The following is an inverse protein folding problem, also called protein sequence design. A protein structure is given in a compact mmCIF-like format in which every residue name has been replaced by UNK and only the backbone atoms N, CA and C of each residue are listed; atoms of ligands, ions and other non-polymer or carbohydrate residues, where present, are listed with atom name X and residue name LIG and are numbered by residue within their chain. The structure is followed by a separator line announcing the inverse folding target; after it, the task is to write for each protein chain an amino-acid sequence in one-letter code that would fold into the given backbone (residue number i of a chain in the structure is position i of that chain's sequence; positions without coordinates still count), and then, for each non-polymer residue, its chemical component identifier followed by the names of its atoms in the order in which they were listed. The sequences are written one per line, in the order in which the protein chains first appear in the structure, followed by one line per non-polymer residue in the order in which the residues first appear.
data_IF_186401141024
#
_entry.id   IF_186401141024
#
_cell.length_a   1.000
_cell.length_b   1.000
_cell.length_c   1.000
_cell.angle_alpha   90.00
_cell.angle_beta   90.00
_cell.angle_gamma   90.00
#
_symmetry.space_group_name_H-M   'P 1'
#
loop_
_entity.id
_entity.type
_entity.pdbx_description
1 polymer ?
#
# COMPACT_ATOMS: atom_id res chain seq x y z
N UNK A 1 14.45 -9.83 1.70
CA UNK A 1 15.20 -9.63 0.23
C UNK A 1 16.93 -9.69 -0.03
N UNK A 2 17.59 -9.21 1.18
CA UNK A 2 18.96 -9.51 1.60
C UNK A 2 19.79 -10.33 2.07
N UNK A 3 19.60 -11.40 1.22
CA UNK A 3 20.97 -12.29 1.50
C UNK A 3 21.67 -13.03 0.34
N UNK A 4 20.77 -12.70 -0.75
CA UNK A 4 21.45 -13.16 -1.88
C UNK A 4 22.53 -12.39 -2.35
N UNK A 5 21.96 -10.86 -2.49
CA UNK A 5 23.28 -9.90 -2.33
C UNK A 5 24.85 -10.24 -1.75
N UNK A 6 24.74 -10.04 -0.79
CA UNK A 6 25.68 -10.54 0.38
C UNK A 6 26.45 -12.06 -0.24
N UNK A 7 26.12 -12.90 -0.33
CA UNK A 7 26.17 -14.36 -0.79
C UNK A 7 27.05 -14.18 -1.84
N UNK A 8 26.29 -13.32 -2.94
CA UNK A 8 27.46 -13.68 -4.05
C UNK A 8 28.50 -12.60 -4.13
N UNK A 9 28.82 -11.74 -3.40
CA UNK A 9 30.02 -10.84 -3.52
C UNK A 9 30.45 -11.11 -2.39
N UNK A 10 30.66 -11.49 -1.37
CA UNK A 10 31.26 -12.31 -0.58
C UNK A 10 32.40 -13.37 -0.67
N UNK A 11 32.13 -14.26 -2.16
CA UNK A 11 32.51 -15.56 -2.70
C UNK A 11 33.72 -14.78 -3.07
N UNK A 12 33.72 -13.62 -4.17
CA UNK A 12 34.62 -12.85 -5.17
C UNK A 12 35.88 -11.71 -4.12
N UNK A 13 35.67 -11.81 -2.78
CA UNK A 13 36.89 -10.94 -2.18
C UNK A 13 37.24 -12.12 -1.23
N UNK A 14 37.18 -13.11 -1.54
CA UNK A 14 38.53 -14.54 -0.84
C UNK A 14 37.77 -15.44 -1.91
N UNK A 15 38.83 -15.80 -2.64
CA UNK A 15 38.91 -16.92 -3.40
C UNK A 15 39.61 -17.85 -1.82
N UNK A 16 39.61 -19.13 -1.60
CA UNK A 16 39.97 -19.27 -0.66
C UNK A 16 41.31 -20.55 -1.21
N UNK A 17 42.14 -19.82 -1.72
CA UNK A 17 43.00 -20.60 -2.66
C UNK A 17 44.52 -19.83 -2.99
N UNK A 18 44.53 -18.43 -2.67
CA UNK A 18 45.62 -17.22 -2.60
C UNK A 18 46.35 -17.73 -1.23
N UNK A 19 46.90 -18.18 -0.48
CA UNK A 19 47.77 -18.55 0.48
C UNK A 19 48.52 -19.75 0.13
N UNK A 20 48.94 -20.57 -0.66
CA UNK A 20 49.10 -21.85 -0.91
C UNK A 20 50.59 -21.58 -1.96
N UNK A 21 50.58 -20.42 -2.28
CA UNK A 21 52.03 -20.58 -3.41
C UNK A 21 53.08 -20.99 -2.70
N UNK A 22 53.77 -21.49 -3.33
CA UNK A 22 54.81 -22.26 -2.45
C UNK A 22 56.33 -21.11 -2.90
N UNK A 23 57.02 -20.81 -2.16
CA UNK A 23 57.96 -19.87 -2.41
C UNK A 23 58.81 -19.85 -4.01
N UNK A 24 59.00 -19.00 -4.64
CA UNK A 24 59.73 -19.24 -6.23
C UNK A 24 60.89 -18.98 -5.28
N UNK A 25 61.60 -20.15 -5.32
CA UNK A 25 62.97 -20.21 -4.89
C UNK A 25 64.02 -20.24 -6.13
N UNK A 26 63.21 -20.68 -7.50
CA UNK A 26 64.48 -20.01 -8.61
C UNK A 26 64.69 -18.78 -9.36
N UNK A 27 63.24 -18.06 -8.55
CA UNK A 27 63.18 -16.43 -9.38
C UNK A 27 64.26 -16.01 -8.02
N UNK A 28 64.06 -16.50 -6.39
CA UNK A 28 65.03 -15.66 -6.20
C UNK A 28 66.65 -15.73 -5.87
N UNK A 29 66.98 -17.43 -6.07
CA UNK A 29 68.21 -17.81 -6.64
C UNK A 29 68.50 -16.78 -7.78
N UNK A 30 67.72 -16.45 -8.86
CA UNK A 30 67.87 -15.60 -10.38
C UNK A 30 68.47 -14.70 -9.81
N UNK A 31 68.09 -13.65 -8.50
CA UNK A 31 68.18 -12.69 -8.25
C UNK A 31 69.80 -12.42 -7.45
N UNK A 32 69.93 -13.44 -6.23
CA UNK A 32 71.05 -13.57 -5.62
C UNK A 32 72.44 -14.34 -6.06
N UNK A 33 72.58 -15.08 -7.63
CA UNK A 33 72.74 -16.43 -8.02
C UNK A 33 74.59 -15.46 -8.51
N UNK A 34 74.37 -13.81 -8.58
CA UNK A 34 75.73 -13.27 -9.14
C UNK A 34 76.25 -12.20 -8.15
N UNK A 35 75.85 -12.16 -6.72
CA UNK A 35 76.53 -11.28 -5.77
C UNK A 35 77.63 -11.89 -5.56
N UNK A 36 78.28 -11.52 -4.54
CA UNK A 36 79.86 -11.92 -4.16
C UNK A 36 79.55 -11.98 -2.44
N UNK A 37 80.15 -13.32 -2.16
CA UNK A 37 80.25 -13.48 -0.63
C UNK A 37 80.16 -12.16 0.25
N UNK A 38 80.81 -11.46 0.09
CA UNK A 38 80.86 -10.09 0.94
C UNK A 38 79.37 -9.18 0.84
N UNK A 39 78.69 -9.20 -0.01
CA UNK A 39 77.10 -8.65 -0.91
C UNK A 39 76.05 -9.58 -0.30
N UNK A 40 76.52 -10.79 -0.25
CA UNK A 40 75.56 -11.92 0.78
C UNK A 40 75.79 -11.85 1.77
N UNK A 41 76.89 -11.91 2.50
CA UNK A 41 76.87 -11.42 3.61
C UNK A 41 75.92 -10.41 4.36
N UNK A 42 76.16 -8.88 3.75
CA UNK A 42 76.04 -7.59 3.78
C UNK A 42 73.96 -7.66 3.71
N UNK A 43 73.71 -8.70 2.24
CA UNK A 43 72.17 -8.81 2.01
C UNK A 43 71.32 -9.57 3.43
N UNK A 44 71.84 -10.12 4.14
CA UNK A 44 71.43 -11.17 5.20
C UNK A 44 71.53 -10.37 6.37
N UNK A 45 72.64 -9.53 6.54
CA UNK A 45 72.56 -8.63 7.62
C UNK A 45 72.23 -7.49 7.73
N UNK A 46 71.29 -6.93 6.63
CA UNK A 46 70.62 -5.82 6.74
C UNK A 46 69.13 -6.00 5.51
N UNK A 47 68.36 -6.08 6.97
CA UNK A 47 67.27 -6.82 6.52
C UNK A 47 66.14 -5.84 5.70
N UNK A 48 66.73 -4.05 5.51
CA UNK A 48 66.15 -3.37 4.42
C UNK A 48 66.54 -3.46 3.06
N UNK A 49 67.78 -3.49 2.86
CA UNK A 49 68.24 -4.55 1.34
C UNK A 49 67.75 -6.02 1.19
N UNK A 50 67.40 -6.60 1.95
CA UNK A 50 66.75 -7.90 1.73
C UNK A 50 65.35 -7.47 1.52
N UNK A 51 64.62 -7.14 1.86
CA UNK A 51 63.58 -6.10 1.94
C UNK A 51 63.42 -5.42 0.58
N UNK A 52 64.01 -4.71 -0.11
CA UNK A 52 64.09 -4.29 -1.33
C UNK A 52 64.37 -5.34 -2.54
N UNK A 53 65.69 -6.57 -2.03
CA UNK A 53 65.64 -7.03 -3.25
C UNK A 53 64.01 -8.34 -3.56
N UNK A 54 63.70 -8.09 -1.80
CA UNK A 54 62.23 -9.43 -2.36
C UNK A 54 60.73 -8.64 -2.73
N UNK A 55 61.09 -7.07 -2.77
CA UNK A 55 60.32 -6.54 -3.18
C UNK A 55 60.04 -6.61 -5.05
N UNK A 56 61.19 -6.91 -5.87
CA UNK A 56 61.46 -7.17 -7.45
C UNK A 56 61.30 -8.22 -7.44
N UNK A 57 61.16 -9.29 -6.51
CA UNK A 57 60.89 -10.85 -7.04
C UNK A 57 59.15 -10.79 -7.17
N UNK A 58 58.75 -11.65 -8.73
CA UNK A 58 57.60 -11.37 -9.07
C UNK A 58 56.22 -11.76 -8.79
N UNK A 59 56.26 -13.08 -7.60
CA UNK A 59 55.67 -12.98 -6.66
C UNK A 59 55.24 -12.15 -5.91
N UNK A 60 55.83 -11.40 -5.62
CA UNK A 60 55.87 -10.32 -3.81
C UNK A 60 55.15 -9.15 -5.07
N UNK A 61 55.43 -8.52 -6.75
CA UNK A 61 54.61 -7.77 -7.31
C UNK A 61 53.24 -8.00 -7.89
N UNK A 62 53.15 -9.41 -7.74
CA UNK A 62 51.70 -9.52 -8.04
C UNK A 62 51.12 -9.76 -6.84
N UNK A 63 51.24 -10.24 -5.42
CA UNK A 63 50.90 -9.69 -4.51
C UNK A 63 50.17 -8.48 -4.51
N UNK A 64 51.27 -7.02 -4.62
CA UNK A 64 50.77 -6.15 -4.08
C UNK A 64 49.60 -5.47 -5.32
N UNK A 65 49.81 -6.14 -6.04
CA UNK A 65 48.85 -5.19 -7.43
C UNK A 65 47.88 -6.19 -7.50
N UNK A 66 47.74 -7.31 -6.40
CA UNK A 66 45.95 -7.91 -6.34
C UNK A 66 45.47 -7.05 -5.01
N UNK A 67 46.67 -6.77 -3.94
CA UNK A 67 46.01 -6.11 -3.13
C UNK A 67 45.38 -4.54 -3.45
N UNK A 68 46.58 -4.05 -4.40
CA UNK A 68 45.83 -2.48 -4.84
C UNK A 68 44.59 -2.82 -5.80
N UNK A 69 44.37 -3.83 -6.57
CA UNK A 69 43.34 -4.56 -7.25
C UNK A 69 42.16 -4.91 -6.25
N UNK A 70 42.17 -5.20 -5.01
CA UNK A 70 41.50 -5.50 -3.95
C UNK A 70 40.92 -3.93 -3.21
N UNK A 71 41.66 -3.27 -2.93
CA UNK A 71 41.15 -2.11 -2.49
C UNK A 71 41.21 -0.91 -3.39
N UNK A 72 41.33 -0.84 -4.72
CA UNK A 72 40.91 -0.11 -5.33
C UNK A 72 39.18 -0.71 -5.84
N UNK A 73 38.51 -2.08 -5.90
CA UNK A 73 37.40 -2.37 -5.61
C UNK A 73 36.53 -2.57 -4.66
N UNK A 74 37.48 -2.56 -3.31
CA UNK A 74 36.48 -2.23 -2.34
C UNK A 74 35.74 -1.03 -1.76
N UNK A 75 36.61 -0.15 -2.16
CA UNK A 75 36.67 1.61 -2.02
C UNK A 75 36.20 1.81 -3.18
N UNK A 76 35.61 1.29 -4.14
CA UNK A 76 34.28 1.68 -5.39
C UNK A 76 33.02 1.01 -4.79
N UNK A 77 32.98 0.23 -4.41
CA UNK A 77 31.76 -0.67 -3.81
C UNK A 77 31.21 0.23 -2.50
N UNK A 78 32.05 0.61 -1.58
CA UNK A 78 32.16 1.54 -0.39
C UNK A 78 31.21 2.93 -0.78
N UNK A 79 32.18 3.43 -1.81
CA UNK A 79 31.47 5.02 -2.45
C UNK A 79 29.77 4.92 -2.78
N UNK A 80 30.08 3.34 -4.07
CA UNK A 80 28.80 3.23 -4.43
C UNK A 80 27.57 2.51 -3.19
N UNK A 81 27.85 2.31 -2.30
CA UNK A 81 26.87 1.91 -1.33
C UNK A 81 27.02 3.29 -0.38
N UNK A 82 27.81 3.60 -0.38
CA UNK A 82 27.47 5.25 0.16
C UNK A 82 26.65 5.79 -0.30
N UNK A 83 26.87 5.92 -1.68
CA UNK A 83 26.13 6.96 -2.48
C UNK A 83 24.52 6.39 -2.74
N UNK A 84 24.15 5.02 -2.59
CA UNK A 84 22.78 4.44 -2.09
C UNK A 84 21.93 5.15 -0.96
N UNK A 85 22.80 5.10 -0.02
CA UNK A 85 22.26 5.64 1.41
C UNK A 85 21.33 6.82 1.59
N UNK A 86 21.61 7.83 0.49
CA UNK A 86 20.49 9.00 0.51
C UNK A 86 19.39 9.02 -0.13
N UNK A 87 19.53 8.06 -1.76
CA UNK A 87 18.44 7.58 -2.39
C UNK A 87 17.28 7.03 -1.31
N UNK A 88 17.92 5.69 -0.50
CA UNK A 88 16.76 4.93 0.22
C UNK A 88 16.73 5.74 1.29
N UNK A 89 17.32 6.58 1.53
CA UNK A 89 16.96 7.30 3.07
C UNK A 89 15.93 8.48 2.35
N UNK A 90 15.71 9.21 1.22
CA UNK A 90 15.05 9.55 0.25
C UNK A 90 13.54 8.92 0.27
N UNK A 91 13.44 7.82 -0.31
CA UNK A 91 12.89 6.87 -0.93
C UNK A 91 11.39 6.47 0.36
N UNK A 92 12.67 6.00 1.55
CA UNK A 92 11.73 5.75 3.25
C UNK A 92 11.11 6.99 3.05
N UNK A 93 11.36 7.98 3.36
CA UNK A 93 10.38 9.27 3.81
C UNK A 93 9.73 9.83 3.00
N UNK A 94 9.63 9.82 1.75
CA UNK A 94 8.63 9.97 0.55
C UNK A 94 7.71 8.49 1.28
N UNK A 95 7.88 7.35 0.95
CA UNK A 95 6.76 6.59 1.34
C UNK A 95 6.30 6.65 2.73
N UNK A 96 6.57 7.31 3.64
CA UNK A 96 6.29 7.21 4.99
C UNK A 96 5.44 8.38 4.79
N UNK A 97 5.90 9.55 4.33
CA UNK A 97 4.68 10.78 3.98
C UNK A 97 3.38 10.59 3.07
N UNK A 98 4.03 9.66 2.23
CA UNK A 98 2.79 9.08 1.24
C UNK A 98 1.58 8.20 2.06
N UNK A 99 2.15 7.46 2.73
CA UNK A 99 1.18 6.86 3.94
C UNK A 99 0.41 7.91 4.85
N UNK A 100 1.06 8.83 5.36
CA UNK A 100 0.52 9.98 6.31
C UNK A 100 -0.45 10.69 5.40
N UNK A 101 -0.26 10.79 4.52
CA UNK A 101 -0.85 11.67 3.76
C UNK A 101 -2.84 10.66 3.09
N UNK A 102 -2.32 9.41 3.21
CA UNK A 102 -3.11 8.38 2.72
C UNK A 102 -4.40 8.37 3.97
N UNK A 103 -3.22 8.16 5.27
CA UNK A 103 -4.11 7.98 6.45
C UNK A 103 -5.24 8.95 6.57
N UNK A 104 -4.41 10.20 6.37
CA UNK A 104 -5.19 11.57 7.32
C UNK A 104 -6.80 11.84 5.75
N UNK A 105 -6.71 11.49 4.47
CA UNK A 105 -7.79 10.90 3.46
C UNK A 105 -8.54 10.46 4.05
N UNK A 106 -7.95 9.04 4.28
CA UNK A 106 -8.85 7.88 4.99
C UNK A 106 -9.87 8.24 5.89
N UNK A 107 -9.18 9.14 7.11
CA UNK A 107 -9.74 9.55 8.35
C UNK A 107 -11.00 10.53 7.84
N UNK A 108 -10.75 11.77 7.06
CA UNK A 108 -11.16 12.24 6.23
C UNK A 108 -12.91 12.15 5.58
N UNK A 109 -12.47 10.92 4.59
CA UNK A 109 -13.50 10.03 4.21
C UNK A 109 -14.60 9.57 5.25
N UNK A 110 -14.29 8.96 6.32
CA UNK A 110 -14.36 7.98 7.11
C UNK A 110 -15.76 9.21 7.76
N UNK A 111 -14.73 10.20 8.22
CA UNK A 111 -15.83 11.45 9.11
C UNK A 111 -16.62 11.51 8.18
N UNK A 112 -16.76 12.29 6.91
CA UNK A 112 -17.44 12.68 5.90
C UNK A 112 -18.60 11.85 5.77
N UNK A 113 -18.22 10.24 5.76
CA UNK A 113 -19.11 9.01 5.49
C UNK A 113 -19.86 9.29 7.25
N UNK A 114 -19.21 9.10 7.92
CA UNK A 114 -20.47 9.13 8.99
C UNK A 114 -21.23 10.34 9.46
N UNK A 115 -20.91 11.82 8.76
CA UNK A 115 -21.91 12.87 9.08
C UNK A 115 -23.04 12.56 7.88
N UNK A 116 -22.45 12.10 6.31
CA UNK A 116 -23.35 11.98 5.91
C UNK A 116 -24.77 10.53 6.52
N UNK A 117 -23.72 9.63 7.02
CA UNK A 117 -24.77 8.11 7.41
C UNK A 117 -25.82 8.85 8.59
N UNK A 118 -25.46 10.16 9.08
CA UNK A 118 -25.85 10.53 10.62
C UNK A 118 -27.08 11.72 10.02
N UNK A 119 -26.98 11.80 8.83
CA UNK A 119 -28.22 13.07 8.31
C UNK A 119 -29.12 12.04 7.41
N UNK A 120 -28.67 11.02 6.45
CA UNK A 120 -29.37 10.13 6.26
C UNK A 120 -29.91 9.34 7.40
N UNK A 121 -29.35 8.48 7.84
CA UNK A 121 -30.38 8.39 9.05
C UNK A 121 -31.63 8.85 9.68
N UNK A 122 -31.66 10.19 9.84
CA UNK A 122 -33.01 10.53 9.78
C UNK A 122 -33.93 11.26 8.89
N UNK A 123 -33.16 10.78 7.87
CA UNK A 123 -34.05 11.16 6.73
C UNK A 123 -34.29 10.15 5.45
N UNK A 124 -34.49 9.22 6.46
CA UNK A 124 -34.36 7.80 5.41
C UNK A 124 -36.03 7.22 4.63
N UNK A 125 -36.15 7.12 3.64
CA UNK A 125 -37.52 7.20 2.73
C UNK A 125 -38.22 6.81 3.76
N UNK A 126 -38.14 5.86 4.34
CA UNK A 126 -39.16 4.82 4.80
C UNK A 126 -39.70 5.68 6.07
N UNK A 127 -38.34 6.68 7.17
CA UNK A 127 -38.60 7.26 8.21
C UNK A 127 -39.42 8.60 7.60
N UNK A 128 -39.14 8.91 6.52
CA UNK A 128 -40.60 10.09 5.63
C UNK A 128 -41.58 9.45 5.69
N UNK A 129 -41.93 8.45 5.07
CA UNK A 129 -43.15 7.93 5.00
C UNK A 129 -43.69 7.44 6.06
N UNK A 130 -43.33 6.98 6.91
CA UNK A 130 -43.69 6.78 8.56
C UNK A 130 -44.42 8.08 8.85
N UNK A 131 -43.65 9.04 8.73
CA UNK A 131 -44.03 10.32 9.60
C UNK A 131 -45.09 10.60 8.98
N UNK A 132 -44.85 10.74 7.69
CA UNK A 132 -46.35 11.11 6.67
C UNK A 132 -47.65 10.41 6.87
N UNK A 133 -47.57 9.40 7.35
CA UNK A 133 -48.53 8.24 7.54
C UNK A 133 -49.17 8.90 8.90
N UNK A 134 -48.26 8.38 10.34
CA UNK A 134 -48.54 9.53 11.03
C UNK A 134 -49.70 10.30 11.42
N UNK A 135 -49.08 11.56 10.31
CA UNK A 135 -49.51 13.24 10.24
C UNK A 135 -50.71 12.70 9.57
N UNK A 136 -51.00 11.71 8.53
CA UNK A 136 -52.09 11.65 7.92
C UNK A 136 -53.31 11.43 8.69
N UNK A 137 -52.96 10.41 9.89
CA UNK A 137 -54.09 10.02 10.65
C UNK A 137 -54.31 10.76 11.75
N UNK A 138 -52.78 11.64 11.99
CA UNK A 138 -53.73 12.51 12.95
C UNK A 138 -54.84 13.43 12.52
N UNK A 139 -54.43 13.52 11.01
CA UNK A 139 -55.14 15.28 10.86
C UNK A 139 -56.70 14.27 10.42
N UNK A 140 -56.62 12.95 9.87
CA UNK A 140 -57.96 12.41 9.93
C UNK A 140 -59.09 12.00 11.10
N UNK A 141 -58.31 11.63 12.48
CA UNK A 141 -58.87 11.68 13.96
C UNK A 141 -59.33 13.75 13.96
N UNK A 142 -58.70 14.54 13.58
CA UNK A 142 -58.66 15.87 13.60
C UNK A 142 -60.62 16.02 13.43
N UNK A 143 -60.28 15.75 11.78
CA UNK A 143 -61.82 15.88 11.30
C UNK A 143 -63.01 15.09 11.84
N UNK A 144 -61.99 13.70 12.48
CA UNK A 144 -63.17 13.39 13.42
C UNK A 144 -63.87 14.09 14.38
N UNK A 145 -62.72 14.47 14.99
CA UNK A 145 -63.43 15.23 16.68
C UNK A 145 -63.78 16.88 15.73
N UNK A 146 -64.02 17.18 14.55
CA UNK A 146 -64.35 18.25 14.42
C UNK A 146 -65.97 17.63 13.67
N UNK A 147 -66.41 16.62 13.13
CA UNK A 147 -67.92 15.74 13.28
C UNK A 147 -68.69 15.74 14.60
N UNK A 148 -67.80 15.39 15.46
CA UNK A 148 -68.58 14.65 16.54
C UNK A 148 -68.63 16.17 17.04
N UNK A 149 -68.05 17.25 17.15
CA UNK A 149 -67.80 18.11 18.17
C UNK A 149 -69.07 19.30 17.13
N UNK A 150 -69.61 18.86 15.92
CA UNK A 150 -70.64 19.75 14.92
C UNK A 150 -71.80 18.82 15.77
N UNK A 151 -72.00 17.89 15.70
CA UNK A 151 -73.37 16.94 16.23
C UNK A 151 -73.27 17.35 17.58
N UNK A 152 -72.57 17.79 18.76
CA UNK A 152 -72.71 18.27 19.70
C UNK A 152 -72.86 19.42 19.78
N UNK A 153 -73.32 19.83 18.66
CA UNK A 153 -74.13 21.13 18.68
C UNK A 153 -73.05 22.55 19.21
N UNK A 154 -71.75 22.02 18.85
CA UNK A 154 -70.52 23.38 19.54
C UNK A 154 -70.02 24.05 18.60
N UNK A 155 -70.29 23.88 17.18
CA UNK A 155 -70.24 24.78 16.19
C UNK A 155 -71.19 24.94 15.41
N UNK A 156 -71.18 26.35 14.66
CA UNK A 156 -71.86 26.77 13.88
C UNK A 156 -72.26 26.12 12.10
N UNK A 157 -73.07 25.79 11.44
CA UNK A 157 -72.67 25.34 10.36
C UNK A 157 -71.69 25.81 8.95
N UNK A 158 -71.82 26.88 8.51
CA UNK A 158 -70.73 27.51 8.24
C UNK A 158 -69.44 27.81 8.39
N UNK A 159 -68.73 27.45 10.07
CA UNK A 159 -67.53 27.56 9.78
C UNK A 159 -67.44 26.51 10.20
N UNK A 160 -68.41 25.37 10.19
CA UNK A 160 -67.68 23.51 10.64
C UNK A 160 -67.66 23.07 8.92
N UNK A 161 -68.32 23.68 8.02
CA UNK A 161 -67.89 23.10 6.40
C UNK A 161 -66.23 24.13 6.29
N UNK A 162 -66.15 25.17 6.59
CA UNK A 162 -65.32 25.88 6.21
C UNK A 162 -63.70 24.81 6.22
N UNK A 163 -63.82 24.73 8.35
CA UNK A 163 -63.15 24.09 8.75
C UNK A 163 -62.63 22.91 8.59
N UNK A 164 -63.64 22.09 8.50
CA UNK A 164 -63.84 20.37 7.79
C UNK A 164 -63.15 20.24 6.36
N UNK A 165 -63.52 20.84 5.65
CA UNK A 165 -62.97 20.80 4.22
C UNK A 165 -61.93 21.34 4.16
N UNK A 166 -61.43 22.03 4.86
CA UNK A 166 -59.72 22.56 4.99
C UNK A 166 -58.85 21.61 5.63
N UNK A 167 -59.37 20.76 6.35
CA UNK A 167 -58.69 19.80 6.88
C UNK A 167 -58.76 18.49 6.35
N UNK A 168 -59.71 18.07 6.37
CA UNK A 168 -60.25 16.95 5.07
C UNK A 168 -59.43 16.59 3.77
N UNK A 169 -59.42 17.94 3.54
CA UNK A 169 -57.98 18.25 2.20
C UNK A 169 -56.75 17.86 2.01
N UNK A 170 -56.40 18.24 3.79
CA UNK A 170 -55.08 17.94 4.15
C UNK A 170 -54.57 16.75 4.48
N UNK A 171 -55.75 16.18 5.07
CA UNK A 171 -55.53 14.76 5.16
C UNK A 171 -55.51 13.85 4.29
N UNK A 172 -56.31 14.18 3.49
CA UNK A 172 -56.24 13.37 1.94
C UNK A 172 -55.07 13.62 1.15
N UNK A 173 -54.25 14.88 1.38
CA UNK A 173 -53.06 15.44 0.65
C UNK A 173 -51.57 14.67 1.05
N UNK A 174 -51.83 14.63 2.81
CA UNK A 174 -50.84 13.90 3.23
C UNK A 174 -50.90 12.24 3.02
N UNK A 175 -51.94 11.19 2.64
CA UNK A 175 -52.35 10.09 2.44
C UNK A 175 -51.80 9.83 1.13
N UNK A 176 -52.03 10.64 0.12
CA UNK A 176 -51.76 10.54 -1.43
C UNK A 176 -50.67 10.69 -1.53
N UNK A 177 -49.79 11.69 -0.70
CA UNK A 177 -48.22 11.66 -0.53
C UNK A 177 -47.27 10.64 -0.05
N UNK A 178 -48.10 10.00 0.75
CA UNK A 178 -47.26 8.74 1.93
C UNK A 178 -47.55 7.87 1.16
N UNK A 179 -48.63 7.30 -0.20
CA UNK A 179 -48.90 6.26 -0.95
C UNK A 179 -48.05 6.34 -2.11
N UNK A 180 -47.38 7.63 -2.73
CA UNK A 180 -46.90 8.10 -3.54
C UNK A 180 -45.37 7.66 -3.26
N UNK A 181 -45.09 8.41 -1.93
CA UNK A 181 -43.28 8.27 -1.74
C UNK A 181 -43.16 6.54 -1.86
N UNK A 182 -43.81 6.26 -0.75
CA UNK A 182 -43.95 4.08 -1.13
C UNK A 182 -43.88 3.80 -1.85
N UNK A 183 -44.79 4.15 -3.46
CA UNK A 183 -44.19 3.58 -4.78
C UNK A 183 -43.01 3.65 -5.16
N UNK A 184 -42.37 5.14 -4.90
CA UNK A 184 -41.17 5.23 -5.20
C UNK A 184 -40.19 4.70 -4.62
N UNK A 185 -39.96 4.27 -3.19
CA UNK A 185 -39.08 3.54 -2.71
C UNK A 185 -39.41 1.93 -3.01
N UNK A 186 -40.40 1.47 -3.48
CA UNK A 186 -40.40 0.04 -3.88
C UNK A 186 -39.95 -0.40 -5.43
N UNK A 187 -40.18 0.78 -5.87
CA UNK A 187 -39.60 1.17 -7.61
C UNK A 187 -37.94 1.39 -7.21
N UNK A 188 -37.75 1.88 -6.75
CA UNK A 188 -36.14 1.94 -6.43
C UNK A 188 -35.16 0.76 -6.20
N UNK A 189 -35.90 0.43 -4.79
CA UNK A 189 -35.46 -1.18 -4.81
C UNK A 189 -35.45 -2.40 -5.66
N UNK A 190 -36.53 -2.21 -6.69
CA UNK A 190 -36.77 -3.15 -7.67
C UNK A 190 -36.11 -2.94 -9.04
N UNK A 191 -35.14 -1.56 -8.83
CA UNK A 191 -34.76 -1.50 -9.59
C UNK A 191 -32.89 -1.57 -9.82
N UNK A 192 -32.80 -1.57 -8.64
CA UNK A 192 -31.15 -2.03 -8.12
C UNK A 192 -31.18 -3.42 -8.27
N UNK A 193 -31.83 -4.45 -8.44
CA UNK A 193 -31.66 -5.58 -8.46
C UNK A 193 -31.94 -5.97 -9.98
N UNK A 194 -30.01 -5.69 -10.50
CA UNK A 194 -30.01 -6.11 -11.91
C UNK A 194 -28.58 -7.21 -11.51
N UNK A 195 -28.72 -8.58 -11.98
CA UNK A 195 -27.83 -9.39 -11.71
C UNK A 195 -27.04 -8.76 -13.13
N UNK A 196 -26.02 -8.20 -12.93
CA UNK A 196 -24.46 -7.94 -13.88
C UNK A 196 -24.60 -8.99 -14.91
N UNK A 197 -24.51 -8.21 -16.16
CA UNK A 197 -24.37 -8.68 -17.51
C UNK A 197 -23.33 -9.88 -17.31
N UNK A 198 -22.76 -11.27 -17.26
CA UNK A 198 -21.53 -12.27 -17.43
C UNK A 198 -21.79 -11.95 -18.87
N UNK A 199 -19.71 -11.11 -19.22
CA UNK A 199 -19.48 -10.89 -20.63
C UNK A 199 -19.34 -11.86 -21.14
N UNK A 200 -19.76 -12.05 -22.54
CA UNK A 200 -19.69 -13.50 -23.70
C UNK A 200 -18.71 -13.57 -23.73
N UNK A 201 -18.40 -14.76 -24.03
CA UNK A 201 -17.00 -15.81 -24.20
C UNK A 201 -17.45 -15.29 -26.04
N UNK A 202 -16.14 -15.03 -26.68
CA UNK A 202 -16.17 -14.84 -27.69
C UNK A 202 -14.71 -15.66 -28.04
N UNK A 203 -14.50 -16.61 -28.43
CA UNK A 203 -13.34 -17.50 -28.89
C UNK A 203 -13.26 -17.41 -30.38
N UNK A 204 -12.01 -17.98 -30.71
CA UNK A 204 -11.48 -18.17 -32.13
C UNK A 204 -10.94 -16.55 -33.19
N UNK A 205 -9.82 -16.32 -33.17
CA UNK A 205 -8.29 -17.22 -32.64
C UNK A 205 -7.45 -16.75 -33.45
N UNK A 206 -5.98 -17.20 -33.35
CA UNK A 206 -4.73 -17.12 -33.49
C UNK A 206 -3.89 -15.96 -33.54
N UNK A 207 -2.96 -15.84 -33.11
CA UNK A 207 -1.52 -15.25 -33.13
C UNK A 207 -0.61 -14.38 -32.41
N UNK A 208 -0.35 -14.73 -31.50
CA UNK A 208 1.05 -13.86 -30.47
C UNK A 208 0.67 -12.74 -29.67
N UNK A 209 1.23 -13.20 -28.53
CA UNK A 209 2.01 -12.77 -27.51
C UNK A 209 1.82 -13.27 -25.92
N UNK A 210 3.10 -13.80 -25.34
CA UNK A 210 2.88 -14.56 -24.47
C UNK A 210 3.47 -12.62 -23.38
N UNK A 211 3.20 -12.64 -22.79
CA UNK A 211 3.51 -11.64 -21.54
C UNK A 211 2.68 -11.58 -20.51
N UNK A 212 3.80 -13.00 -19.58
CA UNK A 212 2.78 -13.66 -18.25
C UNK A 212 3.35 -12.66 -17.18
N UNK A 213 2.33 -11.99 -16.88
CA UNK A 213 2.73 -11.86 -15.42
C UNK A 213 2.83 -12.32 -14.24
N UNK A 214 3.86 -12.19 -13.34
CA UNK A 214 3.95 -13.58 -12.15
C UNK A 214 3.71 -12.99 -11.22
N UNK A 215 2.47 -12.96 -10.45
CA UNK A 215 1.88 -13.11 -9.28
C UNK A 215 0.98 -14.27 -9.39
N UNK A 216 1.66 -15.17 -8.13
CA UNK A 216 0.86 -16.30 -7.84
C UNK A 216 -0.78 -15.57 -6.97
N UNK A 217 -1.60 -16.18 -7.12
CA UNK A 217 -3.13 -16.14 -6.36
C UNK A 217 -3.03 -17.19 -5.41
N UNK A 218 -2.65 -16.68 -4.17
CA UNK A 218 -2.62 -17.86 -3.09
C UNK A 218 -3.19 -17.20 -1.82
N UNK A 219 -4.62 -17.65 -1.44
CA UNK A 219 -5.26 -17.10 -0.28
C UNK A 219 -4.77 -16.75 0.71
N UNK A 220 -4.10 -15.28 1.16
CA UNK A 220 -3.41 -14.93 2.33
C UNK A 220 -4.33 -15.29 3.59
N UNK A 221 -4.23 -16.39 4.16
CA UNK A 221 -5.19 -15.95 5.77
C UNK A 221 -4.31 -15.45 6.76
N UNK A 222 -4.21 -14.02 7.08
CA UNK A 222 -3.86 -12.76 7.89
C UNK A 222 -4.47 -13.54 9.49
N UNK A 223 -3.95 -13.59 10.65
CA UNK A 223 -4.10 -13.65 11.71
C UNK A 223 -4.50 -12.34 12.07
N UNK A 224 -5.44 -12.32 12.68
CA UNK A 224 -6.16 -11.12 13.33
C UNK A 224 -5.20 -10.95 14.86
N UNK A 225 -5.25 -9.80 15.17
CA UNK A 225 -4.09 -9.18 16.84
C UNK A 225 -5.07 -9.61 17.36
N UNK A 226 -5.53 -10.29 18.61
CA UNK A 226 -6.32 -11.02 19.98
C UNK A 226 -6.47 -9.33 21.02
N UNK A 227 -7.60 -9.12 21.04
CA UNK A 227 -7.97 -8.42 22.23
C UNK A 227 -7.88 -9.19 23.45
N UNK A 228 -7.15 -8.74 24.74
CA UNK A 228 -7.43 -9.11 25.48
C UNK A 228 -7.64 -7.90 27.05
#
# INVERSE_FOLDING_TARGET
MNQNILHSEYLFICKPGMMSEEPDYGAVLGLISHLSKDELQDLVNNDEKLAELLKDLPQMKHLANQQEMLLASNKSLAEFNLGLEPKLSQAKQNLIAKYEEAAQLSESVNTLKGQVDSSEGQYTGDTLQALLQTAAHQAEEETENLVQSFLDKGQEVEDFISEFLSKRKTAHLRRIKSEKIGDIINQQNSSHNTPYPSQPATGVGYGANQWSSPYPTQPLNMPMPGFH
#
